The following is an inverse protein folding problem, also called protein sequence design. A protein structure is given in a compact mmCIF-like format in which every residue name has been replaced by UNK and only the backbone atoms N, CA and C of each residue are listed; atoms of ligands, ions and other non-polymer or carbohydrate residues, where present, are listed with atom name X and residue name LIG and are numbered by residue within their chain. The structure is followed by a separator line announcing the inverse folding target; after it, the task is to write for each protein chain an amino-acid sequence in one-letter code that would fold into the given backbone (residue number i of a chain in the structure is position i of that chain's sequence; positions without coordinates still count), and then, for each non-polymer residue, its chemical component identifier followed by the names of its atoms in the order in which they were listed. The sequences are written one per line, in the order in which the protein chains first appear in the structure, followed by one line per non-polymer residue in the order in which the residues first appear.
data_IF_809649210074
#
_entry.id   IF_809649210074
#
_cell.length_a   1.000
_cell.length_b   1.000
_cell.length_c   1.000
_cell.angle_alpha   90.00
_cell.angle_beta   90.00
_cell.angle_gamma   90.00
#
_symmetry.space_group_name_H-M   'P 1'
#
loop_
_entity.id
_entity.type
_entity.pdbx_description
1 polymer ?
#
# COMPACT_ATOMS: atom_id res chain seq x y z
N UNK A 1 29.23 -17.05 4.79
CA UNK A 1 27.34 -16.00 5.59
C UNK A 1 26.51 -15.84 4.60
N UNK A 2 25.02 -15.26 5.19
CA UNK A 2 24.43 -15.15 4.22
C UNK A 2 23.84 -13.79 4.47
N UNK A 3 23.96 -13.02 3.59
CA UNK A 3 23.46 -10.72 4.43
C UNK A 3 21.83 -11.34 3.11
N UNK A 4 20.83 -10.41 4.18
CA UNK A 4 19.75 -10.22 3.87
C UNK A 4 19.73 -8.96 2.92
N UNK A 5 18.90 -9.47 1.72
CA UNK A 5 18.52 -8.27 0.73
C UNK A 5 17.54 -7.61 0.85
N UNK A 6 16.54 -8.60 1.44
CA UNK A 6 15.40 -8.55 1.28
C UNK A 6 14.33 -9.41 2.43
N UNK A 7 13.49 -8.59 3.21
CA UNK A 7 13.09 -9.29 3.91
C UNK A 7 11.80 -8.42 4.23
N UNK A 8 10.09 -9.43 4.60
CA UNK A 8 9.06 -8.58 4.21
C UNK A 8 9.34 -8.11 5.69
N UNK A 9 9.11 -7.06 6.62
CA UNK A 9 8.55 -6.39 7.47
C UNK A 9 7.28 -5.94 8.29
N UNK A 10 7.17 -6.30 9.30
CA UNK A 10 6.12 -5.39 10.04
C UNK A 10 5.68 -4.08 9.69
N UNK A 11 6.81 -3.40 9.38
CA UNK A 11 7.12 -1.89 9.23
C UNK A 11 6.42 -1.75 7.82
N UNK A 12 6.68 -2.62 6.77
CA UNK A 12 6.06 -2.33 5.07
C UNK A 12 4.47 -2.96 5.43
N UNK A 13 4.29 -3.85 6.11
CA UNK A 13 3.31 -4.43 6.44
C UNK A 13 2.06 -2.93 6.97
N UNK A 14 2.38 -2.58 7.76
CA UNK A 14 2.02 -1.28 8.54
C UNK A 14 1.87 -0.01 6.80
N UNK A 15 2.92 0.41 6.14
CA UNK A 15 3.26 1.26 5.50
C UNK A 15 2.05 1.31 4.47
N UNK A 16 2.35 -0.05 3.72
CA UNK A 16 1.21 -0.15 2.39
C UNK A 16 0.10 -0.36 3.12
N UNK A 17 -0.21 -1.03 3.72
CA UNK A 17 -1.60 -1.26 4.82
C UNK A 17 -2.24 0.04 5.40
N UNK A 18 -1.80 1.31 5.77
CA UNK A 18 -2.36 2.13 6.47
C UNK A 18 -1.60 4.03 5.40
N UNK A 19 -0.51 4.15 4.84
CA UNK A 19 0.66 4.81 4.49
C UNK A 19 -0.67 5.64 3.44
N UNK A 20 -0.90 5.55 2.68
CA UNK A 20 -1.77 6.02 1.51
C UNK A 20 -2.96 6.68 2.04
N UNK A 21 -3.83 5.75 3.56
CA UNK A 21 -5.18 6.03 3.97
C UNK A 21 -4.62 7.36 4.71
N UNK A 22 -3.44 7.46 5.45
CA UNK A 22 -2.83 8.67 6.32
C UNK A 22 -2.67 9.63 5.07
N UNK A 23 -2.19 9.66 4.06
CA UNK A 23 -2.06 11.10 3.31
C UNK A 23 -3.56 11.57 2.74
N UNK A 24 -4.43 10.45 2.30
CA UNK A 24 -5.55 11.04 2.08
C UNK A 24 -6.44 11.44 3.26
N UNK A 25 -6.59 11.25 4.21
CA UNK A 25 -6.93 11.36 6.25
C UNK A 25 -5.97 12.84 5.77
N UNK A 26 -5.18 12.88 5.87
CA UNK A 26 -4.21 14.01 6.13
C UNK A 26 -5.02 15.10 5.32
N UNK A 27 -5.02 15.37 3.75
CA UNK A 27 -5.49 16.07 2.95
C UNK A 27 -6.50 16.56 3.14
N UNK A 28 -7.52 15.34 3.53
CA UNK A 28 -9.17 15.98 3.90
C UNK A 28 -8.76 16.77 5.09
N UNK A 29 -8.86 16.33 6.26
CA UNK A 29 -8.14 17.28 7.73
C UNK A 29 -7.87 18.43 6.82
N UNK A 30 -6.83 18.35 6.05
CA UNK A 30 -6.59 20.18 5.58
C UNK A 30 -7.62 20.92 4.71
N UNK A 31 -8.45 20.12 4.21
CA UNK A 31 -9.54 20.67 3.20
C UNK A 31 -10.93 21.21 4.42
N UNK A 32 -10.93 20.33 5.35
CA UNK A 32 -11.68 20.60 6.29
C UNK A 32 -11.35 21.81 7.42
N UNK A 33 -10.35 21.42 7.49
CA UNK A 33 -9.44 22.69 7.98
C UNK A 33 -9.95 24.23 7.54
N UNK A 34 -9.09 24.24 6.36
CA UNK A 34 -9.33 25.49 5.88
C UNK A 34 -10.64 26.06 5.60
N UNK A 35 -11.90 24.99 5.07
CA UNK A 35 -12.78 25.69 4.83
C UNK A 35 -13.51 26.46 6.67
N UNK A 36 -13.23 25.71 7.32
CA UNK A 36 -13.49 26.14 9.33
C UNK A 36 -13.10 27.22 8.89
N UNK A 37 -11.91 27.81 9.00
CA UNK A 37 -10.85 28.89 9.22
C UNK A 37 -11.25 29.87 7.92
N UNK A 38 -11.91 29.72 7.07
CA UNK A 38 -12.26 30.62 6.21
C UNK A 38 -13.93 31.35 6.77
N UNK A 39 -14.44 30.05 7.23
CA UNK A 39 -15.78 30.72 8.03
C UNK A 39 -15.63 31.44 8.73
N UNK A 40 -14.57 30.92 9.66
CA UNK A 40 -14.54 31.77 10.93
C UNK A 40 -13.89 33.15 10.97
N UNK A 41 -13.11 33.29 9.85
CA UNK A 41 -12.56 34.78 9.14
C UNK A 41 -13.47 35.57 8.82
N UNK A 42 -14.64 34.89 7.83
CA UNK A 42 -15.74 35.62 7.29
C UNK A 42 -16.79 36.25 8.24
N UNK A 43 -16.90 35.26 9.54
CA UNK A 43 -18.05 35.37 11.19
C UNK A 43 -17.85 36.90 11.58
N UNK A 44 -15.91 36.56 11.78
CA UNK A 44 -15.35 37.48 12.30
C UNK A 44 -15.67 39.40 11.78
N UNK A 45 -14.90 39.08 10.36
CA UNK A 45 -15.36 40.52 9.46
C UNK A 45 -16.70 40.70 9.54
N UNK A 46 -17.46 40.28 9.57
CA UNK A 46 -19.04 40.60 9.46
C UNK A 46 -19.19 41.45 11.17
N UNK A 47 -18.90 40.69 12.20
CA UNK A 47 -19.13 41.14 13.40
C UNK A 47 -18.35 42.39 13.67
N UNK A 48 -16.79 42.76 13.04
CA UNK A 48 -15.89 43.70 13.42
C UNK A 48 -16.53 45.03 12.62
N UNK A 49 -17.53 44.78 11.30
CA UNK A 49 -17.94 45.67 10.66
C UNK A 49 -19.57 46.06 10.84
N UNK A 50 -19.90 45.46 12.70
CA UNK A 50 -21.33 45.96 13.06
C UNK A 50 -22.56 45.45 12.62
N UNK A 51 -22.34 44.70 11.31
CA UNK A 51 -23.87 44.22 10.41
C UNK A 51 -24.28 43.32 10.89
N UNK A 52 -25.46 43.48 10.97
CA UNK A 52 -26.18 42.70 11.49
C UNK A 52 -26.62 41.38 10.83
N UNK A 53 -26.24 40.02 11.84
CA UNK A 53 -26.45 38.88 11.69
C UNK A 53 -27.55 38.38 10.88
N UNK A 54 -28.56 39.24 10.92
CA UNK A 54 -30.28 39.24 11.01
C UNK A 54 -30.18 39.42 8.84
N UNK A 55 -29.53 40.17 8.44
CA UNK A 55 -29.28 40.63 7.43
C UNK A 55 -28.65 39.87 6.57
N UNK A 56 -27.17 39.81 6.66
CA UNK A 56 -26.24 38.44 5.93
C UNK A 56 -27.15 37.22 6.42
N UNK A 57 -27.59 36.52 7.16
CA UNK A 57 -28.20 35.70 6.93
C UNK A 57 -28.98 35.25 6.04
N UNK A 58 -29.58 36.64 5.34
CA UNK A 58 -30.31 36.36 3.69
C UNK A 58 -29.26 36.63 2.65
N UNK A 59 -28.17 36.78 2.72
CA UNK A 59 -27.14 37.04 1.49
C UNK A 59 -26.83 35.91 1.63
N UNK A 60 -27.22 35.82 -0.30
CA UNK A 60 -26.86 34.24 -1.15
C UNK A 60 -25.37 33.73 -0.84
N UNK A 61 -24.33 34.19 -1.03
CA UNK A 61 -23.11 34.34 -0.97
C UNK A 61 -22.76 33.47 0.85
N UNK A 62 -23.06 33.92 1.74
CA UNK A 62 -23.40 33.55 3.03
C UNK A 62 -23.95 32.18 3.16
N UNK A 63 -25.06 32.02 2.49
CA UNK A 63 -25.81 30.97 2.91
C UNK A 63 -25.51 29.45 1.90
N UNK A 64 -24.79 30.05 0.54
CA UNK A 64 -23.66 29.39 0.03
C UNK A 64 -22.68 28.52 0.62
N UNK A 65 -22.07 29.51 1.33
CA UNK A 65 -20.38 29.18 2.30
C UNK A 65 -20.89 28.27 3.78
N UNK A 66 -22.28 28.55 4.13
CA UNK A 66 -22.95 27.81 5.28
C UNK A 66 -23.53 26.21 5.10
N UNK A 67 -23.82 26.24 4.10
CA UNK A 67 -24.36 25.14 3.17
C UNK A 67 -23.02 24.19 2.79
N UNK A 68 -22.11 24.56 1.87
CA UNK A 68 -20.95 23.72 2.20
C UNK A 68 -20.13 22.94 2.88
N UNK A 69 -20.28 24.13 4.28
CA UNK A 69 -19.86 24.14 5.66
C UNK A 69 -20.40 22.62 6.20
N UNK A 70 -21.47 22.81 5.89
CA UNK A 70 -22.39 21.83 6.35
C UNK A 70 -22.29 20.37 5.86
N UNK A 71 -22.53 20.70 4.99
CA UNK A 71 -22.15 19.37 4.12
C UNK A 71 -20.95 18.88 4.26
N UNK A 72 -19.73 20.07 3.90
CA UNK A 72 -18.60 19.21 4.23
C UNK A 72 -18.42 18.17 5.80
N UNK A 73 -18.86 18.99 6.78
CA UNK A 73 -19.02 18.33 8.06
C UNK A 73 -19.62 17.40 7.74
N UNK A 74 -20.98 16.85 7.43
CA UNK A 74 -21.59 15.68 7.44
C UNK A 74 -21.02 14.52 6.56
N UNK A 75 -20.48 14.87 5.13
CA UNK A 75 -19.54 13.45 4.92
C UNK A 75 -18.15 13.49 5.52
N UNK A 76 -17.94 13.95 5.96
CA UNK A 76 -16.57 13.57 6.83
C UNK A 76 -16.78 12.51 7.51
N UNK A 77 -17.50 11.97 7.90
CA UNK A 77 -17.71 10.87 8.93
C UNK A 77 -17.45 9.35 7.58
N UNK A 78 -18.59 9.83 6.90
CA UNK A 78 -19.13 8.47 5.68
C UNK A 78 -17.42 8.76 5.02
N UNK A 79 -16.88 9.75 4.34
CA UNK A 79 -15.35 9.48 3.93
C UNK A 79 -14.21 8.86 4.61
N UNK A 80 -14.15 9.14 5.89
CA UNK A 80 -13.33 8.81 7.02
C UNK A 80 -13.91 6.97 6.94
N UNK A 81 -15.39 6.63 7.26
CA UNK A 81 -15.45 5.18 7.51
C UNK A 81 -15.45 4.22 5.96
N UNK A 82 -15.54 4.81 4.67
CA UNK A 82 -15.27 4.18 3.63
C UNK A 82 -13.75 4.12 3.28
N UNK A 83 -12.71 5.38 3.84
CA UNK A 83 -10.99 4.70 4.15
C UNK A 83 -10.81 3.98 4.82
N UNK A 84 -11.31 3.79 6.08
CA UNK A 84 -11.00 2.52 7.14
C UNK A 84 -11.33 1.15 6.67
N UNK A 85 -13.11 1.13 5.87
CA UNK A 85 -13.21 0.03 5.60
C UNK A 85 -12.38 -0.56 4.31
N UNK A 86 -11.74 0.12 3.20
CA UNK A 86 -11.00 -0.17 2.18
C UNK A 86 -9.61 -0.47 2.64
N UNK A 87 -9.45 -0.18 3.90
CA UNK A 87 -7.94 -0.22 4.53
C UNK A 87 -7.99 -1.54 5.35
N UNK A 88 -8.81 -1.70 5.78
CA UNK A 88 -9.22 -2.51 6.69
C UNK A 88 -8.67 -3.88 6.22
N UNK A 89 -9.15 -4.41 5.10
CA UNK A 89 -9.00 -5.84 4.82
C UNK A 89 -7.55 -5.98 4.02
N UNK A 90 -6.76 -5.02 3.25
CA UNK A 90 -5.08 -4.89 3.32
C UNK A 90 -4.77 -5.53 4.42
N UNK A 91 -5.20 -4.35 5.75
CA UNK A 91 -4.00 -4.38 6.96
C UNK A 91 -4.13 -6.23 7.29
N UNK A 92 -5.53 -6.48 7.47
CA UNK A 92 -5.97 -7.56 7.98
C UNK A 92 -5.00 -8.82 7.22
N UNK A 93 -4.66 -8.84 5.68
CA UNK A 93 -3.92 -9.96 4.98
C UNK A 93 -2.66 -9.54 5.23
N UNK A 94 -2.08 -8.49 5.49
CA UNK A 94 -0.90 -8.13 5.00
C UNK A 94 0.24 -8.74 6.42
N UNK A 95 -0.93 -8.39 7.87
CA UNK A 95 -0.85 -8.60 9.22
C UNK A 95 -0.54 -10.72 9.32
N UNK A 96 -1.77 -11.46 8.59
CA UNK A 96 -2.38 -12.21 8.74
C UNK A 96 -0.87 -13.26 7.90
N UNK A 97 0.14 -12.56 6.72
CA UNK A 97 1.51 -13.11 5.87
C UNK A 97 2.74 -13.01 7.13
N UNK A 98 2.11 -11.25 7.78
CA UNK A 98 3.75 -11.22 8.71
C UNK A 98 3.69 -12.96 9.59
N UNK A 99 2.20 -12.95 10.25
CA UNK A 99 2.62 -13.98 11.22
C UNK A 99 2.20 -15.20 10.82
N UNK A 100 2.11 -15.71 9.89
CA UNK A 100 2.09 -16.74 8.97
C UNK A 100 4.03 -17.08 9.05
N UNK A 101 4.85 -16.23 8.20
CA UNK A 101 6.42 -15.88 8.02
C UNK A 101 6.36 -15.97 9.52
N UNK A 102 6.53 -14.90 10.42
CA UNK A 102 6.91 -15.45 11.87
C UNK A 102 6.90 -16.59 12.81
N UNK A 103 5.73 -17.45 12.44
CA UNK A 103 5.11 -18.67 12.86
C UNK A 103 6.26 -19.61 12.06
N UNK A 104 6.99 -19.67 11.28
CA UNK A 104 7.94 -20.70 10.59
C UNK A 104 6.84 -20.95 9.55
N UNK A 105 5.83 -20.94 8.85
CA UNK A 105 4.87 -21.36 8.10
C UNK A 105 5.04 -20.83 6.93
N UNK A 106 6.54 -21.61 6.71
CA UNK A 106 7.21 -20.96 4.88
C UNK A 106 8.09 -22.02 4.67
N UNK A 107 8.18 -22.03 3.59
CA UNK A 107 9.19 -22.56 2.64
C UNK A 107 10.91 -22.18 2.25
N UNK A 108 11.71 -22.65 2.53
CA UNK A 108 13.27 -22.05 2.03
C UNK A 108 13.67 -22.85 1.15
N UNK A 109 13.93 -22.24 0.17
CA UNK A 109 15.13 -23.46 -1.31
C UNK A 109 16.43 -21.88 -0.82
N UNK A 110 17.43 -22.90 -1.16
CA UNK A 110 19.04 -22.58 -1.25
C UNK A 110 19.74 -23.23 -2.17
N UNK A 111 20.10 -22.38 -2.93
CA UNK A 111 20.60 -22.80 -4.77
C UNK A 111 20.94 -21.86 -5.06
N UNK A 112 21.72 -22.05 -6.68
CA UNK A 112 22.22 -20.82 -7.33
C UNK A 112 21.02 -20.42 -8.51
N UNK A 113 20.77 -19.16 -8.43
CA UNK A 113 19.96 -18.53 -9.78
C UNK A 113 19.92 -19.22 -10.74
N UNK A 114 18.87 -19.98 -11.47
CA UNK A 114 18.84 -20.69 -12.78
C UNK A 114 17.74 -19.65 -13.63
N UNK A 115 17.97 -19.44 -14.85
CA UNK A 115 16.90 -18.96 -15.86
C UNK A 115 16.34 -17.43 -15.67
N UNK A 116 17.25 -16.58 -15.06
CA UNK A 116 17.75 -15.46 -14.47
C UNK A 116 16.86 -14.58 -16.23
N UNK A 117 15.42 -14.23 -16.03
CA UNK A 117 15.16 -13.07 -17.06
C UNK A 117 14.45 -12.02 -16.27
N UNK A 118 14.56 -10.90 -17.74
CA UNK A 118 13.77 -9.90 -17.15
C UNK A 118 13.22 -9.14 -18.42
N UNK A 119 11.45 -9.01 -18.67
CA UNK A 119 11.49 -8.74 -19.70
C UNK A 119 9.95 -8.09 -19.41
N UNK A 120 9.56 -7.00 -20.32
CA UNK A 120 8.72 -6.55 -20.48
C UNK A 120 6.98 -6.65 -21.08
N UNK A 121 5.71 -7.38 -20.06
CA UNK A 121 4.51 -7.63 -20.70
C UNK A 121 3.90 -6.14 -21.00
N UNK A 122 3.59 -6.30 -21.95
CA UNK A 122 2.37 -5.50 -22.34
C UNK A 122 3.03 -4.23 -23.83
N UNK A 123 1.74 -3.54 -24.17
CA UNK A 123 1.79 -2.56 -25.13
C UNK A 123 2.66 -1.00 -24.88
N UNK A 124 2.70 -0.76 -26.41
CA UNK A 124 4.26 0.83 -26.15
C UNK A 124 3.61 2.06 -24.97
N UNK A 125 2.89 1.54 -24.17
CA UNK A 125 2.53 2.84 -23.17
C UNK A 125 2.03 2.41 -21.65
N UNK A 126 2.97 1.24 -21.63
CA UNK A 126 3.26 1.23 -19.89
C UNK A 126 3.34 -0.40 -20.04
N UNK A 127 4.22 -1.06 -20.43
CA UNK A 127 4.96 -2.25 -20.29
C UNK A 127 4.96 -2.56 -18.75
N UNK A 128 4.82 -4.21 -17.85
CA UNK A 128 4.82 -4.19 -16.69
C UNK A 128 6.42 -5.27 -16.84
N UNK A 129 7.09 -4.81 -16.04
CA UNK A 129 8.49 -5.53 -15.98
C UNK A 129 8.39 -6.60 -15.01
N UNK A 130 8.47 -7.65 -15.91
CA UNK A 130 8.64 -9.26 -15.04
C UNK A 130 10.32 -9.50 -14.58
N UNK A 131 10.33 -10.07 -13.35
CA UNK A 131 11.28 -10.58 -13.24
C UNK A 131 10.76 -12.24 -12.78
N UNK A 132 11.90 -12.79 -13.51
CA UNK A 132 12.14 -14.14 -13.63
C UNK A 132 13.04 -15.02 -13.34
N UNK A 133 12.99 -15.98 -12.29
CA UNK A 133 14.10 -17.05 -12.12
C UNK A 133 14.07 -18.01 -11.81
N UNK A 134 15.10 -19.41 -11.11
CA UNK A 134 14.45 -20.29 -10.61
C UNK A 134 16.15 -20.41 -9.56
N UNK A 135 15.45 -21.01 -8.36
CA UNK A 135 16.42 -21.55 -7.63
C UNK A 135 16.13 -22.77 -7.04
N UNK A 136 17.03 -24.14 -6.95
CA UNK A 136 17.00 -25.18 -6.81
C UNK A 136 15.26 -25.78 -7.77
N UNK A 137 15.36 -25.54 -8.85
CA UNK A 137 13.89 -26.02 -9.43
C UNK A 137 13.07 -25.32 -8.95
N UNK A 138 12.64 -24.21 -8.03
CA UNK A 138 11.54 -23.82 -7.57
C UNK A 138 11.61 -22.90 -8.59
N UNK A 139 10.73 -22.16 -9.02
CA UNK A 139 10.55 -21.01 -10.11
C UNK A 139 9.63 -20.07 -9.20
N UNK A 140 10.36 -18.58 -9.26
CA UNK A 140 9.38 -17.45 -8.92
C UNK A 140 9.56 -17.08 -9.90
N UNK A 141 8.29 -15.97 -10.18
CA UNK A 141 7.91 -14.74 -11.17
C UNK A 141 7.43 -13.58 -10.52
N UNK A 142 8.15 -12.30 -10.35
CA UNK A 142 8.03 -11.03 -9.78
C UNK A 142 7.40 -10.23 -10.87
N UNK A 143 6.48 -9.58 -10.90
CA UNK A 143 5.89 -8.65 -11.41
C UNK A 143 5.58 -7.22 -10.75
N UNK A 144 4.86 -6.35 -11.66
CA UNK A 144 4.66 -5.63 -11.58
C UNK A 144 3.51 -5.34 -9.65
N UNK A 145 1.91 -6.37 -10.37
CA UNK A 145 1.48 -6.49 -9.40
C UNK A 145 1.94 -7.14 -8.16
N UNK A 146 3.09 -7.59 -8.64
CA UNK A 146 3.26 -8.15 -6.77
C UNK A 146 3.99 -7.18 -6.06
N UNK A 147 3.17 -7.09 -5.11
CA UNK A 147 3.07 -6.13 -3.85
C UNK A 147 4.99 -5.62 -3.51
N UNK A 148 5.79 -6.94 -3.43
CA UNK A 148 7.12 -6.62 -2.72
C UNK A 148 7.57 -6.26 -4.20
N UNK A 149 6.88 -6.18 -5.27
CA UNK A 149 8.90 -6.15 -6.90
C UNK A 149 9.20 -5.04 -6.66
N UNK A 150 8.34 -3.76 -6.04
CA UNK A 150 9.53 -2.93 -6.01
C UNK A 150 10.59 -2.64 -4.87
N UNK A 151 10.36 -2.98 -4.16
CA UNK A 151 11.27 -3.40 -2.69
C UNK A 151 12.85 -4.58 -3.18
N UNK A 152 12.52 -5.42 -3.62
CA UNK A 152 13.20 -6.76 -4.17
C UNK A 152 13.71 -6.57 -5.53
N UNK A 153 13.31 -5.79 -6.47
CA UNK A 153 13.65 -4.67 -7.60
C UNK A 153 14.92 -3.53 -7.23
N UNK A 154 14.80 -2.73 -6.16
CA UNK A 154 14.98 -1.10 -5.61
C UNK A 154 16.26 -2.22 -4.60
N UNK A 155 16.35 -3.02 -4.08
CA UNK A 155 17.58 -3.97 -3.62
C UNK A 155 18.15 -4.41 -4.71
N UNK A 156 17.75 -4.71 -6.13
CA UNK A 156 18.99 -5.49 -6.48
C UNK A 156 19.49 -7.45 -5.71
N UNK A 157 18.25 -7.49 -5.30
CA UNK A 157 18.06 -8.85 -4.78
C UNK A 157 18.50 -10.01 -5.67
N UNK A 158 18.05 -9.84 -6.54
CA UNK A 158 18.67 -10.59 -7.81
C UNK A 158 18.76 -10.17 -9.05
N UNK A 159 20.48 -10.76 -9.75
CA UNK A 159 21.28 -9.55 -10.61
C UNK A 159 21.22 -10.46 -11.74
N UNK A 160 21.67 -12.42 -11.35
CA UNK A 160 22.42 -13.16 -12.82
C UNK A 160 21.86 -14.08 -12.34
N UNK A 161 22.24 -15.58 -13.39
CA UNK A 161 22.16 -16.43 -13.26
C UNK A 161 24.17 -16.99 -12.32
N UNK A 162 23.76 -17.66 -11.63
CA UNK A 162 24.78 -18.52 -10.88
C UNK A 162 24.99 -17.66 -9.26
N UNK A 163 24.07 -16.69 -9.29
CA UNK A 163 24.09 -15.64 -7.79
C UNK A 163 23.69 -17.37 -7.00
N UNK A 164 23.89 -17.34 -5.91
CA UNK A 164 23.86 -18.17 -4.66
C UNK A 164 22.76 -17.22 -3.97
N UNK A 165 21.09 -17.70 -4.05
CA UNK A 165 20.50 -17.03 -3.04
C UNK A 165 20.08 -18.27 -1.86
N UNK A 166 19.12 -17.84 -0.71
CA UNK A 166 18.32 -18.85 -0.04
C UNK A 166 17.38 -17.41 -0.08
N UNK A 167 15.84 -18.62 -0.23
CA UNK A 167 14.42 -17.52 -0.73
C UNK A 167 13.74 -18.18 0.55
N UNK A 168 13.26 -17.59 1.18
CA UNK A 168 12.27 -18.20 1.49
C UNK A 168 10.94 -17.73 1.14
N UNK A 169 9.53 -18.58 1.54
CA UNK A 169 8.74 -18.03 0.38
C UNK A 169 7.61 -18.59 1.05
N UNK A 170 6.23 -17.91 0.68
CA UNK A 170 4.69 -19.31 1.14
C UNK A 170 4.30 -19.51 -0.33
N UNK A 171 3.57 -21.06 0.37
CA UNK A 171 2.48 -21.19 -1.17
C UNK A 171 1.37 -20.70 -0.43
N UNK A 172 0.68 -20.17 -1.98
CA UNK A 172 -0.94 -19.87 -1.85
C UNK A 172 -1.72 -20.64 -1.14
N UNK A 173 -1.73 -21.97 -1.66
CA UNK A 173 -2.63 -23.21 -1.34
C UNK A 173 -2.52 -23.14 0.28
N UNK A 174 -1.54 -22.91 1.02
CA UNK A 174 -1.10 -22.93 2.26
C UNK A 174 -1.78 -21.91 2.97
N UNK A 175 -2.18 -21.13 2.26
CA UNK A 175 -2.65 -19.91 3.15
C UNK A 175 -4.18 -19.82 3.16
N UNK A 176 -4.90 -19.39 4.17
CA UNK A 176 -6.32 -19.12 4.55
C UNK A 176 -6.58 -17.74 3.51
N UNK A 177 -7.67 -18.24 2.47
CA UNK A 177 -7.84 -17.66 1.15
C UNK A 177 -8.57 -16.28 1.48
N UNK A 178 -9.99 -16.89 2.98
CA UNK A 178 -10.84 -16.38 3.09
C UNK A 178 -10.01 -14.30 4.22
N UNK A 179 -8.93 -15.24 5.02
CA UNK A 179 -8.06 -14.20 4.93
C UNK A 179 -6.93 -13.39 4.38
N UNK A 180 -7.01 -13.83 3.02
CA UNK A 180 -6.05 -13.63 1.92
C UNK A 180 -6.40 -12.39 0.77
N UNK A 181 -7.18 -11.98 0.89
CA UNK A 181 -8.51 -11.64 -0.03
C UNK A 181 -7.83 -10.19 -1.24
N UNK A 182 -7.18 -9.74 -0.73
CA UNK A 182 -6.22 -8.50 -1.81
C UNK A 182 -4.88 -8.69 -1.74
N UNK A 183 -4.28 -9.81 -1.51
CA UNK A 183 -2.71 -9.91 -1.94
C UNK A 183 -2.98 -11.02 -2.81
N UNK A 184 -3.30 -10.67 -3.99
CA UNK A 184 -3.55 -11.51 -4.74
C UNK A 184 -1.80 -11.72 -5.40
N UNK A 185 -0.97 -12.93 -5.53
CA UNK A 185 -0.07 -13.25 -5.68
C UNK A 185 -0.60 -13.67 -7.52
N UNK A 186 -0.70 -12.50 -8.28
CA UNK A 186 -0.77 -12.79 -9.47
C UNK A 186 0.69 -13.35 -10.38
N UNK A 187 0.98 -13.87 -9.80
CA UNK A 187 2.10 -14.81 -9.92
C UNK A 187 1.50 -16.81 -10.39
N UNK A 188 2.00 -17.46 -11.52
CA UNK A 188 1.47 -18.26 -12.55
C UNK A 188 2.23 -19.19 -11.55
N UNK A 189 3.10 -19.03 -10.64
CA UNK A 189 3.96 -20.34 -9.34
C UNK A 189 3.09 -20.38 -8.39
N UNK A 190 2.76 -19.07 -8.16
CA UNK A 190 1.49 -19.23 -6.46
C UNK A 190 3.08 -19.04 -5.11
N UNK A 191 4.12 -18.50 -5.48
CA UNK A 191 5.40 -18.41 -4.26
C UNK A 191 5.40 -16.92 -4.25
N UNK A 192 5.22 -16.33 -3.12
CA UNK A 192 4.79 -15.59 -2.22
C UNK A 192 6.41 -15.44 -1.74
N UNK A 193 7.20 -14.37 -2.04
CA UNK A 193 8.70 -14.40 -2.01
C UNK A 193 8.66 -13.36 -0.13
N UNK A 194 8.60 -14.19 1.16
CA UNK A 194 8.79 -13.46 1.86
C UNK A 194 10.05 -12.91 2.32
N UNK A 195 11.43 -13.59 2.21
CA UNK A 195 12.62 -12.97 2.30
C UNK A 195 14.02 -13.77 1.14
N UNK A 196 14.69 -12.89 1.22
CA UNK A 196 15.94 -13.20 0.33
C UNK A 196 17.35 -12.42 0.82
N UNK A 197 18.26 -13.73 0.82
CA UNK A 197 19.31 -13.79 1.57
C UNK A 197 20.42 -14.23 0.48
N UNK A 198 21.34 -13.33 0.20
CA UNK A 198 22.71 -13.66 -0.68
C UNK A 198 23.97 -14.14 0.34
N UNK A 199 24.26 -15.30 -0.20
CA UNK A 199 25.65 -15.84 -0.18
C UNK A 199 27.24 -14.99 -0.34
N UNK A 200 27.72 -15.05 0.73
CA UNK A 200 28.84 -13.60 0.78
C UNK A 200 29.81 -14.93 1.13
N UNK A 201 30.74 -14.38 0.26
CA UNK A 201 31.95 -15.28 0.72
C UNK A 201 32.87 -14.88 1.42
#
# INVERSE_FOLDING_TARGET
MYETLYEFTKTECYLKSVGAGIIVTGLWLFILFSIIRSYLKLKKTLQAEKIDLNQVKNDDEYKEIRLVTIIVILATPIVMAIIISMRRDTFISYNYLYNEYKNGNCYTVEGQVENYKVYDVGNDTGGIRVIEFSVDGVLFIIDRDYEVYNEIRDSCAVKHNGQTLKVTYMLEKDLDLDKYYIITFHDKTHNGIVKIEEKVE
#
